data_IF_729336477799
#
_entry.id   IF_729336477799
#
_cell.length_a   1.000
_cell.length_b   1.000
_cell.length_c   1.000
_cell.angle_alpha   90.00
_cell.angle_beta   90.00
_cell.angle_gamma   90.00
#
_symmetry.space_group_name_H-M   'P 1'
#
loop_
_entity.id
_entity.type
_entity.pdbx_description
1 polymer ?
#
# COMPACT_ATOMS: atom_id res chain seq x y z
N UNK A 1 27.58 11.49 -4.77
CA UNK A 1 26.61 10.58 -4.82
C UNK A 1 26.14 10.50 -5.47
N UNK A 2 26.93 9.18 -5.99
CA UNK A 2 26.62 7.95 -7.23
C UNK A 2 25.36 7.82 -6.56
N UNK A 3 24.09 7.37 -7.61
CA UNK A 3 23.01 6.84 -7.92
C UNK A 3 23.20 5.77 -7.74
N UNK A 4 22.74 4.92 -6.28
CA UNK A 4 22.65 3.56 -6.35
C UNK A 4 21.80 2.53 -6.81
N UNK A 5 20.45 3.63 -8.30
CA UNK A 5 19.87 3.00 -9.56
C UNK A 5 20.69 2.02 -10.13
N UNK A 6 21.67 2.08 -9.81
CA UNK A 6 22.55 0.79 -11.32
C UNK A 6 22.41 -0.11 -10.54
N UNK A 7 22.79 -0.04 -9.06
CA UNK A 7 22.68 -1.86 -8.43
C UNK A 7 21.85 -2.36 -8.74
N UNK A 8 20.55 -1.91 -8.59
CA UNK A 8 19.44 -3.04 -9.06
C UNK A 8 18.96 -3.47 -10.72
N UNK A 9 19.47 -2.18 -11.54
CA UNK A 9 19.72 -3.04 -12.78
C UNK A 9 20.63 -4.28 -12.93
N UNK A 10 21.60 -4.26 -12.32
CA UNK A 10 22.55 -4.88 -12.51
C UNK A 10 22.25 -6.75 -11.57
N UNK A 11 21.07 -6.38 -10.56
CA UNK A 11 21.07 -7.48 -10.35
C UNK A 11 20.25 -8.78 -10.37
N UNK A 12 20.63 -9.79 -10.50
CA UNK A 12 19.25 -10.73 -11.16
C UNK A 12 18.70 -11.35 -10.19
N UNK A 13 17.37 -11.23 -11.21
CA UNK A 13 15.84 -10.82 -10.50
C UNK A 13 16.08 -12.41 -9.20
N UNK A 14 15.71 -12.77 -8.28
CA UNK A 14 15.40 -13.71 -7.66
C UNK A 14 13.91 -14.56 -8.15
N UNK A 15 13.00 -13.45 -8.03
CA UNK A 15 11.63 -13.75 -8.47
C UNK A 15 11.46 -13.70 -9.76
N UNK A 16 11.16 -14.90 -10.90
CA UNK A 16 10.87 -14.38 -12.33
C UNK A 16 9.79 -13.96 -12.48
N UNK A 17 9.57 -12.98 -13.77
CA UNK A 17 8.13 -12.23 -13.99
C UNK A 17 6.97 -13.21 -13.66
N UNK A 18 6.94 -14.25 -13.85
CA UNK A 18 5.72 -14.75 -13.90
C UNK A 18 5.36 -16.13 -12.97
N UNK A 19 6.10 -15.69 -11.98
CA UNK A 19 6.59 -17.25 -10.71
C UNK A 19 6.06 -17.05 -9.86
N UNK A 20 4.98 -15.67 -9.49
CA UNK A 20 4.88 -15.74 -8.18
C UNK A 20 3.62 -16.43 -7.92
N UNK A 21 3.31 -18.03 -7.37
CA UNK A 21 2.39 -18.44 -7.27
C UNK A 21 2.28 -18.34 -5.88
N UNK A 22 0.77 -17.59 -5.69
CA UNK A 22 0.24 -17.33 -4.74
C UNK A 22 -0.45 -17.80 -4.13
N UNK A 23 -0.47 -19.07 -2.68
CA UNK A 23 -0.75 -20.17 -1.94
C UNK A 23 -1.37 -19.29 -1.00
N UNK A 24 -3.25 -19.11 -1.59
CA UNK A 24 -3.93 -18.21 -0.81
C UNK A 24 -4.16 -19.04 0.11
N UNK A 25 -4.13 -20.20 0.86
CA UNK A 25 -4.07 -21.33 2.02
C UNK A 25 -3.10 -21.38 2.71
N UNK A 26 -1.49 -20.83 2.28
CA UNK A 26 -1.19 -20.62 3.83
C UNK A 26 -0.97 -19.33 3.91
N UNK A 27 -1.24 -18.95 4.86
CA UNK A 27 -0.94 -17.94 5.71
C UNK A 27 0.00 -17.84 6.78
N UNK A 28 1.00 -17.09 6.32
CA UNK A 28 2.14 -16.72 6.73
C UNK A 28 1.93 -16.46 8.69
N UNK A 29 2.55 -16.56 9.20
CA UNK A 29 2.84 -15.86 11.21
C UNK A 29 1.69 -14.33 10.65
N UNK A 30 0.95 -14.93 11.97
CA UNK A 30 0.08 -13.48 12.18
C UNK A 30 0.85 -12.29 12.01
N UNK A 31 -0.04 -11.17 11.71
CA UNK A 31 0.55 -9.65 11.86
C UNK A 31 0.12 -9.38 13.35
N UNK A 32 0.91 -9.73 14.15
CA UNK A 32 0.83 -9.20 15.61
C UNK A 32 1.26 -7.73 16.12
N UNK A 33 1.72 -6.96 14.91
CA UNK A 33 2.12 -5.63 15.27
C UNK A 33 0.68 -4.86 14.60
N UNK A 34 -0.15 -4.17 15.24
CA UNK A 34 -0.95 -3.73 14.54
C UNK A 34 -1.13 -2.16 15.67
N UNK A 35 -1.20 -0.97 14.63
CA UNK A 35 -1.65 0.70 15.43
C UNK A 35 -2.70 0.27 16.33
N UNK A 36 -3.88 -0.72 16.19
CA UNK A 36 -5.09 -0.96 16.92
C UNK A 36 -5.99 -2.46 17.00
N UNK A 37 -6.58 -2.70 18.32
CA UNK A 37 -7.08 -3.82 18.19
C UNK A 37 -8.42 -4.00 17.28
N UNK A 38 -8.56 -5.36 17.18
CA UNK A 38 -9.80 -5.38 16.90
C UNK A 38 -11.05 -5.16 17.58
N UNK A 39 -11.08 -5.25 18.99
CA UNK A 39 -12.11 -4.53 19.17
C UNK A 39 -11.98 -2.93 19.10
N UNK A 40 -10.84 -2.52 19.41
CA UNK A 40 -11.13 -0.45 19.18
C UNK A 40 -11.09 -0.08 17.62
N UNK A 41 -10.80 -1.22 16.66
CA UNK A 41 -11.34 -0.53 15.34
C UNK A 41 -12.99 -1.15 14.83
N UNK A 42 -13.44 -1.82 16.26
CA UNK A 42 -15.02 -2.04 15.75
C UNK A 42 -15.69 -0.84 16.65
N UNK A 43 -15.27 -0.33 17.65
CA UNK A 43 -15.70 0.62 18.50
C UNK A 43 -15.37 1.74 17.80
N UNK A 44 -14.38 2.12 17.20
CA UNK A 44 -14.64 2.81 16.36
C UNK A 44 -15.26 3.21 14.93
N UNK A 45 -15.75 2.29 14.45
CA UNK A 45 -16.62 2.14 13.71
C UNK A 45 -18.07 2.29 14.45
N UNK A 46 -18.07 1.79 15.47
CA UNK A 46 -19.54 1.83 16.33
C UNK A 46 -20.01 3.55 16.36
N UNK A 47 -18.77 4.03 17.03
CA UNK A 47 -18.54 5.88 17.41
C UNK A 47 -19.05 6.63 15.76
N UNK A 48 -18.31 6.03 14.59
CA UNK A 48 -18.45 6.40 13.41
C UNK A 48 -19.87 6.30 13.06
N UNK A 49 -20.64 5.43 13.26
CA UNK A 49 -22.12 5.51 13.14
C UNK A 49 -22.91 6.14 13.52
N UNK A 50 -22.53 6.73 14.96
CA UNK A 50 -23.24 7.66 16.10
C UNK A 50 -23.00 8.66 15.50
N UNK A 51 -21.71 9.25 15.25
CA UNK A 51 -21.65 10.47 14.35
C UNK A 51 -22.06 11.00 13.36
N UNK A 52 -22.38 9.62 12.16
CA UNK A 52 -23.38 9.77 11.15
C UNK A 52 -24.45 10.08 11.31
N UNK A 53 -25.49 9.75 12.25
CA UNK A 53 -26.54 9.18 12.82
C UNK A 53 -27.03 10.97 13.21
N UNK A 54 -26.16 11.13 14.27
CA UNK A 54 -25.95 12.33 14.87
C UNK A 54 -25.97 13.89 13.82
N UNK A 55 -25.57 13.21 12.50
CA UNK A 55 -25.39 14.63 11.22
C UNK A 55 -24.22 15.12 11.57
N UNK A 56 -23.24 14.56 12.16
CA UNK A 56 -21.48 15.35 11.91
C UNK A 56 -20.88 15.08 11.03
N UNK A 57 -20.82 13.97 10.44
CA UNK A 57 -20.65 13.61 9.58
C UNK A 57 -21.28 12.71 8.16
N UNK A 58 -20.86 12.58 7.02
CA UNK A 58 -21.61 12.04 6.14
C UNK A 58 -21.08 10.48 5.75
N UNK A 59 -19.44 10.63 5.61
CA UNK A 59 -18.62 9.34 5.30
C UNK A 59 -17.61 9.74 6.15
N UNK A 60 -16.88 8.48 6.83
CA UNK A 60 -15.68 8.34 7.13
C UNK A 60 -14.82 7.38 6.46
N UNK A 61 -13.56 7.18 6.29
CA UNK A 61 -12.72 5.96 6.02
C UNK A 61 -11.84 5.74 7.22
N UNK A 62 -12.07 4.35 7.84
CA UNK A 62 -11.33 4.17 9.12
C UNK A 62 -10.22 3.23 8.27
N UNK A 63 -8.52 3.26 9.01
CA UNK A 63 -7.91 2.80 8.47
C UNK A 63 -6.99 2.74 9.81
N UNK A 64 -6.33 0.85 9.60
CA UNK A 64 -5.39 0.31 10.41
C UNK A 64 -3.72 0.45 9.61
N UNK A 65 -3.27 0.06 10.96
CA UNK A 65 -1.71 0.24 10.14
C UNK A 65 -1.16 -1.30 10.96
N UNK A 66 -0.45 -2.05 9.84
CA UNK A 66 0.12 -3.11 9.95
C UNK A 66 1.64 -3.03 10.09
N UNK A 67 2.45 -3.99 10.69
CA UNK A 67 3.56 -3.35 10.77
C UNK A 67 4.41 -4.90 10.73
N UNK A 68 5.72 -5.45 9.80
CA UNK A 68 6.00 -6.83 10.38
C UNK A 68 7.32 -6.65 10.09
N UNK A 69 8.78 -6.81 10.92
CA UNK A 69 10.38 -6.76 10.52
C UNK A 69 10.36 -7.75 9.33
N UNK A 70 11.32 -7.50 8.27
CA UNK A 70 11.68 -8.50 7.58
C UNK A 70 13.16 -7.95 7.16
N UNK A 71 13.69 -9.14 5.91
CA UNK A 71 15.21 -9.42 5.57
C UNK A 71 15.07 -9.16 4.17
N UNK A 72 14.04 -8.83 3.15
CA UNK A 72 13.55 -8.88 2.50
C UNK A 72 14.33 -7.32 1.40
N UNK A 73 14.67 -7.64 0.73
CA UNK A 73 15.25 -6.48 -0.31
C UNK A 73 13.98 -5.44 -0.82
N UNK A 74 13.61 -4.47 -0.01
CA UNK A 74 12.82 -3.92 -0.83
C UNK A 74 12.27 -3.77 -2.22
N UNK A 75 13.67 -4.04 -3.20
CA UNK A 75 13.07 -3.90 -4.79
C UNK A 75 12.50 -5.06 -4.89
N UNK A 76 12.70 -6.25 -4.10
CA UNK A 76 12.29 -7.51 -4.25
C UNK A 76 10.62 -7.66 -3.74
N UNK A 77 10.54 -6.98 -2.81
CA UNK A 77 8.92 -6.22 -2.16
C UNK A 77 8.27 -6.01 -3.37
N UNK A 78 8.92 -4.72 -4.05
CA UNK A 78 8.50 -3.93 -4.88
C UNK A 78 8.32 -5.00 -6.00
N UNK A 79 9.04 -5.77 -6.42
CA UNK A 79 9.04 -6.77 -7.86
C UNK A 79 7.81 -7.94 -7.51
N UNK A 80 7.28 -8.62 -6.07
CA UNK A 80 6.53 -9.51 -5.89
C UNK A 80 5.03 -8.37 -5.81
N UNK A 81 4.92 -7.44 -5.47
CA UNK A 81 3.49 -6.39 -5.24
C UNK A 81 3.10 -6.41 -6.27
N UNK A 82 4.04 -6.22 -7.29
CA UNK A 82 3.81 -5.79 -9.00
C UNK A 82 3.26 -7.19 -9.81
N UNK A 83 3.88 -8.15 -9.46
CA UNK A 83 3.21 -9.98 -9.79
C UNK A 83 2.05 -9.68 -9.11
N UNK A 84 1.73 -9.23 -7.91
CA UNK A 84 0.16 -10.25 -7.07
C UNK A 84 -0.77 -9.02 -7.89
N UNK A 85 -0.71 -7.41 -7.47
CA UNK A 85 -1.34 -6.75 -8.12
C UNK A 85 -0.83 -5.59 -9.11
N UNK A 86 -0.67 -5.81 -10.31
CA UNK A 86 -0.54 -5.21 -11.15
C UNK A 86 -1.22 -3.98 -11.79
N UNK A 87 -0.75 -3.20 -11.04
CA UNK A 87 -1.71 -1.61 -10.89
C UNK A 87 -0.81 -0.61 -12.20
N UNK A 88 -1.35 0.24 -12.93
CA UNK A 88 -0.68 0.87 -13.83
C UNK A 88 -0.06 2.04 -12.99
N UNK A 89 -0.04 2.51 -11.67
CA UNK A 89 0.89 3.32 -10.56
C UNK A 89 1.46 2.40 -9.93
N UNK A 90 2.19 1.96 -10.06
CA UNK A 90 3.70 1.20 -9.13
C UNK A 90 3.76 2.16 -8.95
N UNK A 91 4.67 2.24 -7.61
CA UNK A 91 5.67 3.53 -6.89
C UNK A 91 6.66 2.60 -6.03
N UNK A 92 8.11 2.82 -6.81
CA UNK A 92 9.30 2.61 -5.82
C UNK A 92 10.24 3.89 -5.59
N UNK A 93 9.88 4.95 -4.06
CA UNK A 93 10.25 5.86 -3.99
C UNK A 93 11.71 5.27 -2.62
N UNK A 94 13.07 5.47 -3.12
CA UNK A 94 13.91 5.56 -1.87
C UNK A 94 13.80 7.15 -1.75
N UNK A 95 13.94 7.15 -0.65
CA UNK A 95 14.09 8.36 0.11
C UNK A 95 15.27 8.64 1.65
N UNK A 96 15.66 9.53 1.47
CA UNK A 96 16.63 9.37 2.78
C UNK A 96 16.53 8.95 3.76
N UNK A 97 15.23 8.46 4.38
CA UNK A 97 15.10 8.08 6.22
C UNK A 97 14.39 6.91 5.32
N UNK A 98 13.59 6.78 4.49
CA UNK A 98 12.83 5.46 3.83
C UNK A 98 12.69 5.06 2.94
N UNK A 99 11.97 3.86 2.53
CA UNK A 99 11.97 3.16 0.89
C UNK A 99 10.45 3.31 1.15
N UNK A 100 9.61 3.67 0.15
CA UNK A 100 7.74 3.84 0.00
C UNK A 100 7.92 2.68 -1.21
N UNK A 101 7.16 1.69 -0.85
CA UNK A 101 6.86 1.05 -1.94
C UNK A 101 5.04 0.71 -1.92
N UNK A 102 4.53 0.49 -3.05
CA UNK A 102 2.92 0.85 -3.21
C UNK A 102 2.77 0.57 -5.03
N UNK A 103 1.13 -0.41 -4.82
CA UNK A 103 0.57 -0.90 -5.94
C UNK A 103 -0.48 0.35 -5.49
N UNK A 104 -1.12 1.30 -6.41
CA UNK A 104 -2.88 2.04 -6.56
C UNK A 104 -3.18 1.99 -7.84
N UNK A 105 -4.46 1.01 -7.64
CA UNK A 105 -5.35 0.36 -8.67
C UNK A 105 -5.73 1.89 -9.60
N UNK A 106 -5.71 3.24 -8.82
CA UNK A 106 -6.24 4.00 -9.27
C UNK A 106 -5.53 5.48 -9.27
N UNK A 107 -6.22 6.38 -10.06
CA UNK A 107 -5.03 7.87 -10.05
C UNK A 107 -5.83 8.86 -9.30
N UNK A 108 -5.54 9.49 -8.28
CA UNK A 108 -6.03 11.03 -7.37
C UNK A 108 -6.44 11.97 -8.49
N UNK A 109 -5.63 12.79 -9.27
CA UNK A 109 -5.22 13.24 -9.67
C UNK A 109 -4.44 13.49 -10.74
N UNK A 110 -4.99 13.77 -12.20
CA UNK A 110 -3.90 14.21 -13.85
C UNK A 110 -4.37 14.98 -14.05
N UNK A 111 -3.77 16.01 -14.60
CA UNK A 111 -3.94 17.15 -15.74
C UNK A 111 -3.05 16.66 -16.73
N UNK A 112 -3.97 17.19 -17.79
CA UNK A 112 -3.53 17.48 -18.88
C UNK A 112 -3.39 18.48 -20.32
N UNK A 113 -2.52 19.53 -19.81
CA UNK A 113 -3.06 20.92 -20.16
C UNK A 113 -3.95 21.55 -19.81
N UNK A 114 -5.30 21.59 -19.98
CA UNK A 114 -6.52 22.08 -19.54
C UNK A 114 -7.28 21.33 -18.89
N UNK A 115 -7.54 20.24 -18.95
CA UNK A 115 -8.10 19.32 -18.57
C UNK A 115 -7.78 18.19 -17.43
N UNK A 116 -8.32 18.24 -16.09
CA UNK A 116 -8.18 17.88 -15.02
C UNK A 116 -9.05 16.12 -15.07
N UNK A 117 -8.29 14.82 -15.26
CA UNK A 117 -9.22 13.77 -14.95
C UNK A 117 -9.21 13.46 -13.06
N UNK A 118 -10.34 13.23 -12.36
CA UNK A 118 -10.01 12.62 -10.90
C UNK A 118 -10.73 11.13 -10.79
N UNK A 119 -10.00 10.64 -9.77
CA UNK A 119 -11.12 9.76 -9.32
C UNK A 119 -11.42 10.23 -8.01
N UNK A 120 -12.80 9.81 -7.99
CA UNK A 120 -13.69 10.42 -6.15
C UNK A 120 -13.38 8.95 -5.56
N UNK A 121 -12.04 8.59 -5.38
CA UNK A 121 -11.94 7.46 -4.46
C UNK A 121 -10.93 8.19 -3.14
N UNK A 122 -10.86 8.20 -1.78
CA UNK A 122 -10.12 9.07 -0.65
C UNK A 122 -9.05 7.91 -0.68
N UNK A 123 -8.14 9.22 -1.00
CA UNK A 123 -6.41 8.30 -0.11
C UNK A 123 -6.48 8.26 1.28
N UNK A 124 -6.47 6.80 1.32
CA UNK A 124 -5.61 6.55 2.52
C UNK A 124 -4.33 6.44 2.53
N UNK A 125 -3.16 7.38 3.68
CA UNK A 125 -2.07 7.57 4.00
C UNK A 125 -1.81 6.91 5.04
#
# INVERSE_FOLDING_TARGET
MESNVWKYWRLKPKLAPDSVELSTQQFGTPLTQSSMTSDEYKSAVLQAKEHILAGDIFQILLSQRFERRTFADPFEIYRALRAVNPSPYMTYLQARVCILVGSRPEILTRVKSVIMLSNCWFLNM
#
